data_IF_353413932923
#
_entry.id   IF_353413932923
#
_cell.length_a   1.000
_cell.length_b   1.000
_cell.length_c   1.000
_cell.angle_alpha   90.00
_cell.angle_beta   90.00
_cell.angle_gamma   90.00
#
_symmetry.space_group_name_H-M   'P 1'
#
loop_
_entity.id
_entity.type
_entity.pdbx_description
1 polymer ?
#
# COMPACT_ATOMS: atom_id res chain seq x y z
N UNK A 1 -20.14 5.95 -0.35
CA UNK A 1 -19.00 5.04 0.36
C UNK A 1 -18.89 4.97 1.06
N UNK A 2 -17.13 4.16 1.98
CA UNK A 2 -17.07 3.80 2.68
C UNK A 2 -17.07 5.42 4.14
N UNK A 3 -16.66 6.28 3.53
CA UNK A 3 -16.52 7.65 4.23
C UNK A 3 -18.38 7.50 4.82
N UNK A 4 -19.36 7.66 4.37
CA UNK A 4 -21.03 7.69 4.75
C UNK A 4 -21.12 6.55 5.14
N UNK A 5 -20.23 5.64 5.35
CA UNK A 5 -21.11 3.64 5.93
C UNK A 5 -20.16 3.81 7.16
N UNK A 6 -18.79 4.66 7.66
CA UNK A 6 -18.16 4.48 8.81
C UNK A 6 -18.04 6.19 8.87
N UNK A 7 -19.35 6.94 9.22
CA UNK A 7 -19.14 8.57 9.47
C UNK A 7 -18.37 8.81 11.09
N UNK A 8 -17.15 9.02 11.68
CA UNK A 8 -16.67 9.23 12.63
C UNK A 8 -15.29 9.01 12.81
N UNK A 9 -15.13 7.76 11.54
CA UNK A 9 -13.76 6.63 11.09
C UNK A 9 -13.03 8.45 10.56
N UNK A 10 -11.72 7.96 10.94
CA UNK A 10 -10.81 9.08 10.24
C UNK A 10 -9.87 8.45 9.06
N UNK A 11 -10.31 8.98 7.77
CA UNK A 11 -9.52 8.52 6.74
C UNK A 11 -8.23 9.12 5.90
N UNK A 12 -7.40 8.22 6.06
CA UNK A 12 -5.84 8.75 5.29
C UNK A 12 -5.49 7.97 3.87
N UNK A 13 -4.91 8.79 2.95
CA UNK A 13 -4.41 8.28 2.22
C UNK A 13 -3.16 8.51 1.79
N UNK A 14 -1.95 7.66 1.77
CA UNK A 14 -0.60 7.62 1.19
C UNK A 14 -0.14 6.90 -0.27
N UNK A 15 1.12 7.60 -0.63
CA UNK A 15 1.54 8.79 -0.13
C UNK A 15 0.66 10.41 0.16
N UNK A 16 0.87 11.30 0.77
CA UNK A 16 0.72 12.19 0.85
C UNK A 16 1.37 12.88 -0.47
N UNK A 17 1.04 13.58 -1.74
CA UNK A 17 1.79 14.34 -2.34
C UNK A 17 1.80 15.61 -2.08
N UNK A 18 1.00 16.54 -1.32
CA UNK A 18 0.75 17.81 -1.20
C UNK A 18 1.60 18.26 0.04
N UNK A 19 2.44 16.99 0.53
CA UNK A 19 3.30 18.20 1.38
C UNK A 19 4.87 17.70 1.03
N UNK A 20 5.75 18.31 1.82
CA UNK A 20 7.19 18.14 1.53
C UNK A 20 7.63 16.99 1.80
N UNK A 21 7.18 15.80 2.77
CA UNK A 21 7.49 14.50 2.53
C UNK A 21 6.97 13.83 1.11
N UNK A 22 6.10 14.19 0.46
CA UNK A 22 5.84 13.84 -1.00
C UNK A 22 5.98 14.22 -1.93
N UNK A 23 7.16 15.85 -1.70
CA UNK A 23 7.94 16.05 -2.93
C UNK A 23 9.03 15.08 -3.02
N UNK A 24 9.37 14.77 -2.00
CA UNK A 24 10.86 13.89 -2.38
C UNK A 24 10.20 12.22 -2.59
N UNK A 25 8.74 11.90 -2.41
CA UNK A 25 8.82 10.84 -2.98
C UNK A 25 8.43 10.87 -4.42
N UNK A 26 8.01 12.44 -5.19
CA UNK A 26 7.69 12.45 -6.38
C UNK A 26 8.95 12.93 -7.23
N UNK A 27 9.97 13.33 -6.18
CA UNK A 27 11.12 13.24 -7.06
C UNK A 27 11.80 11.74 -7.37
N UNK A 28 11.85 10.93 -6.22
CA UNK A 28 12.39 9.45 -6.69
C UNK A 28 11.19 9.12 -7.96
N UNK A 29 9.87 8.97 -8.00
CA UNK A 29 8.96 8.66 -8.72
C UNK A 29 9.57 8.89 -10.16
N UNK A 30 9.89 10.18 -10.13
CA UNK A 30 10.12 10.86 -11.40
C UNK A 30 11.62 10.78 -11.62
N UNK A 31 12.69 9.59 -10.96
CA UNK A 31 13.77 9.50 -11.37
C UNK A 31 14.59 10.51 -11.40
N UNK A 32 14.38 11.52 -10.75
CA UNK A 32 15.29 12.37 -10.76
C UNK A 32 15.98 12.50 -8.90
N UNK A 33 15.92 11.35 -8.25
CA UNK A 33 16.81 10.91 -7.35
C UNK A 33 17.56 9.42 -7.58
N UNK A 34 18.71 9.58 -8.19
CA UNK A 34 19.67 8.34 -8.47
C UNK A 34 19.30 7.28 -7.73
N UNK A 35 18.71 5.90 -7.88
CA UNK A 35 19.00 4.59 -7.33
C UNK A 35 20.28 4.31 -7.32
N UNK A 36 20.48 3.56 -6.19
CA UNK A 36 21.32 2.62 -5.66
C UNK A 36 21.10 1.49 -6.30
N UNK A 37 21.87 0.15 -6.41
CA UNK A 37 21.58 -1.10 -6.36
C UNK A 37 20.48 -1.14 -6.14
N UNK A 38 19.75 -2.89 -6.42
CA UNK A 38 18.38 -2.96 -6.36
C UNK A 38 17.86 -2.88 -4.49
N UNK A 39 19.27 -4.15 -3.95
CA UNK A 39 19.22 -3.83 -2.39
C UNK A 39 19.02 -2.12 -1.12
N UNK A 40 19.93 -1.58 -2.41
CA UNK A 40 20.23 -0.52 -1.48
C UNK A 40 19.04 0.64 -1.79
N UNK A 41 18.19 0.61 -2.76
CA UNK A 41 17.22 0.80 -3.16
C UNK A 41 15.50 0.67 -2.59
N UNK A 42 15.42 -0.18 -2.52
CA UNK A 42 14.40 -1.10 -1.93
C UNK A 42 14.46 -0.62 -0.06
N UNK A 43 15.41 -0.15 0.82
CA UNK A 43 15.53 0.60 1.84
C UNK A 43 15.15 2.18 1.87
N UNK A 44 16.27 2.39 0.67
CA UNK A 44 16.21 4.17 0.63
C UNK A 44 14.45 4.16 0.28
N UNK A 45 14.33 3.61 -0.61
CA UNK A 45 12.76 4.38 -1.04
C UNK A 45 11.51 3.60 0.02
N UNK A 46 11.66 2.68 0.86
CA UNK A 46 10.98 2.98 2.16
C UNK A 46 11.35 3.90 2.60
N UNK A 47 12.43 4.68 3.34
CA UNK A 47 12.39 5.50 4.12
C UNK A 47 11.38 6.81 3.73
N UNK A 48 11.87 6.77 2.50
CA UNK A 48 10.84 8.38 2.01
C UNK A 48 9.37 7.91 2.55
N UNK A 49 9.25 6.76 2.10
CA UNK A 49 7.13 6.60 2.34
C UNK A 49 7.06 6.83 3.81
N UNK A 50 8.38 6.05 4.79
CA UNK A 50 8.02 6.21 6.26
C UNK A 50 8.00 7.59 6.72
N UNK A 51 8.83 8.52 6.39
CA UNK A 51 8.55 9.59 6.57
C UNK A 51 7.44 10.45 6.06
N UNK A 52 6.93 10.18 5.25
CA UNK A 52 5.92 10.66 5.04
C UNK A 52 4.56 10.15 6.26
N UNK A 53 4.16 8.73 6.09
CA UNK A 53 3.65 8.17 6.98
C UNK A 53 4.01 8.81 8.53
N UNK A 54 5.16 9.02 9.24
CA UNK A 54 5.65 10.19 10.54
C UNK A 54 4.75 11.38 10.74
N UNK A 55 5.59 11.84 9.38
CA UNK A 55 5.27 13.48 9.40
C UNK A 55 3.53 13.25 9.93
N UNK A 56 3.03 13.03 8.65
CA UNK A 56 1.26 13.26 8.62
C UNK A 56 0.82 12.50 10.34
N UNK A 57 1.05 11.61 10.89
CA UNK A 57 0.87 10.93 12.09
C UNK A 57 1.02 11.91 12.77
N UNK A 58 2.13 12.36 12.84
CA UNK A 58 2.75 13.69 14.11
C UNK A 58 1.91 14.29 14.12
N UNK A 59 1.53 15.29 13.07
CA UNK A 59 1.43 16.56 12.49
C UNK A 59 -0.42 16.15 11.98
N UNK A 60 -0.96 15.95 11.62
CA UNK A 60 -2.35 15.29 11.44
C UNK A 60 -3.43 14.19 12.49
N UNK A 61 -2.94 13.30 12.74
CA UNK A 61 -3.82 12.13 12.70
C UNK A 61 -4.00 11.80 13.85
N UNK A 62 -2.38 12.29 15.06
CA UNK A 62 -2.33 11.68 16.34
C UNK A 62 -3.26 11.76 17.17
N UNK A 63 -4.20 12.67 17.40
CA UNK A 63 -4.82 13.13 18.20
C UNK A 63 -6.16 11.93 18.02
N UNK A 64 -6.44 12.21 16.82
CA UNK A 64 -7.67 11.22 16.05
C UNK A 64 -7.59 9.55 17.07
N UNK A 65 -6.20 9.05 16.48
CA UNK A 65 -5.68 7.70 16.94
C UNK A 65 -5.54 7.69 18.30
N UNK A 66 -5.37 8.51 19.92
CA UNK A 66 -5.05 8.86 20.77
C UNK A 66 -6.70 8.51 21.36
N UNK A 67 -7.49 9.57 20.52
CA UNK A 67 -8.85 9.44 21.40
C UNK A 67 -9.42 8.44 20.62
N UNK A 68 -8.96 7.02 20.05
CA UNK A 68 -9.55 5.84 20.03
C UNK A 68 -10.51 5.86 18.68
N UNK A 69 -10.31 6.67 17.49
CA UNK A 69 -10.95 7.04 16.20
C UNK A 69 -10.79 6.23 15.57
N UNK A 70 -11.42 5.04 14.97
CA UNK A 70 -11.22 4.52 13.84
C UNK A 70 -10.33 4.86 12.58
N UNK A 71 -8.78 4.47 12.20
CA UNK A 71 -8.31 5.34 11.45
C UNK A 71 -8.53 3.92 10.18
N UNK A 72 -8.84 4.48 9.17
CA UNK A 72 -8.90 3.66 7.64
C UNK A 72 -8.18 4.42 6.85
N UNK A 73 -6.89 3.59 6.08
CA UNK A 73 -6.24 4.49 5.36
C UNK A 73 -6.31 3.34 4.08
N UNK A 74 -6.11 4.36 2.66
CA UNK A 74 -5.33 3.67 1.67
C UNK A 74 -3.82 3.87 1.59
N UNK A 75 -3.60 2.20 1.13
CA UNK A 75 -1.99 2.24 1.38
C UNK A 75 -1.59 2.69 3.22
N UNK A 76 -0.22 1.74 3.51
CA UNK A 76 0.26 2.13 4.60
C UNK A 76 1.75 1.52 4.48
N UNK A 77 2.15 0.96 5.66
CA UNK A 77 3.47 0.29 5.90
C UNK A 77 3.73 -0.74 5.11
N UNK A 78 2.26 -1.82 4.95
CA UNK A 78 2.40 -2.71 3.97
C UNK A 78 2.62 -2.91 2.78
N UNK A 79 2.46 -1.30 2.19
CA UNK A 79 2.39 -1.00 0.40
C UNK A 79 4.29 -1.36 0.11
N UNK A 80 5.13 -1.21 1.16
CA UNK A 80 6.52 -1.05 1.17
C UNK A 80 6.85 -2.31 1.20
N UNK A 81 5.98 -3.47 2.01
CA UNK A 81 6.47 -4.75 1.72
C UNK A 81 5.97 -5.37 1.10
N UNK A 82 5.06 -4.37 -0.16
CA UNK A 82 4.03 -5.21 -1.79
C UNK A 82 4.99 -4.51 -2.55
N UNK A 83 5.41 -3.17 -2.59
CA UNK A 83 6.16 -2.88 -3.38
C UNK A 83 7.79 -2.72 -3.70
N UNK A 84 8.28 -2.72 -2.60
CA UNK A 84 9.81 -1.98 -2.05
C UNK A 84 10.54 -3.66 -2.26
N UNK A 85 10.20 -4.68 -1.29
CA UNK A 85 10.34 -6.17 -1.17
C UNK A 85 10.62 -6.62 -2.79
N UNK A 86 9.72 -6.28 -3.55
CA UNK A 86 10.12 -7.15 -4.95
C UNK A 86 11.62 -6.38 -5.37
N UNK A 87 12.00 -5.21 -4.90
CA UNK A 87 12.96 -5.10 -5.15
C UNK A 87 14.50 -6.38 -5.33
N UNK A 88 14.41 -7.24 -4.09
CA UNK A 88 14.92 -7.69 -3.42
C UNK A 88 14.82 -9.29 -3.99
N UNK A 89 16.41 -10.16 -3.86
CA UNK A 89 16.16 -11.21 -4.04
C UNK A 89 15.50 -12.12 -3.06
N UNK A 90 13.99 -13.17 -3.23
CA UNK A 90 12.96 -14.01 -2.38
C UNK A 90 13.93 -14.33 -0.63
N UNK A 91 15.19 -14.90 -0.98
CA UNK A 91 15.54 -14.80 0.04
C UNK A 91 16.47 -13.82 1.37
N UNK A 92 15.64 -12.62 0.89
CA UNK A 92 16.06 -11.23 1.68
C UNK A 92 14.75 -10.47 2.12
N UNK A 93 13.69 -11.49 1.90
CA UNK A 93 11.93 -11.08 2.54
C UNK A 93 11.49 -10.81 3.98
N UNK A 94 12.45 -11.76 4.26
CA UNK A 94 12.19 -12.02 6.06
C UNK A 94 13.02 -11.00 6.22
N UNK A 95 14.45 -11.19 5.99
CA UNK A 95 14.83 -10.23 6.89
C UNK A 95 14.50 -8.38 6.20
N UNK A 96 14.02 -8.11 5.10
CA UNK A 96 13.43 -7.15 4.73
C UNK A 96 11.83 -6.54 5.62
N UNK A 97 11.21 -7.23 5.94
CA UNK A 97 9.90 -7.64 6.48
C UNK A 97 10.37 -7.59 8.05
N UNK A 98 11.00 -8.10 8.93
CA UNK A 98 11.82 -7.49 9.91
C UNK A 98 11.93 -5.92 9.68
N UNK A 99 13.06 -5.57 9.70
CA UNK A 99 13.77 -4.31 9.44
C UNK A 99 12.26 -3.17 8.95
N UNK A 100 11.50 -3.43 8.20
CA UNK A 100 10.33 -2.73 7.64
C UNK A 100 9.81 -2.25 9.20
N UNK A 101 9.10 -3.46 9.62
CA UNK A 101 8.36 -3.44 10.41
C UNK A 101 8.91 -2.76 11.95
N UNK A 102 10.16 -3.01 12.12
CA UNK A 102 11.20 -2.43 13.66
C UNK A 102 11.06 -0.76 13.01
N UNK A 103 11.71 -0.48 12.33
CA UNK A 103 11.92 0.59 11.56
C UNK A 103 10.84 1.38 11.49
N UNK A 104 9.42 0.79 11.25
CA UNK A 104 8.14 1.99 10.85
C UNK A 104 7.79 1.74 12.55
N UNK A 105 7.35 1.15 12.56
CA UNK A 105 6.67 0.57 14.40
C UNK A 105 7.18 1.14 15.77
N UNK A 106 8.10 0.15 15.29
CA UNK A 106 9.00 0.45 17.14
C UNK A 106 10.23 1.90 16.88
N UNK A 107 10.82 2.28 15.79
CA UNK A 107 12.14 3.34 15.60
C UNK A 107 10.93 4.51 15.77
N UNK A 108 10.24 4.67 14.36
CA UNK A 108 9.77 5.93 14.03
C UNK A 108 8.40 5.95 15.00
N UNK A 109 7.94 4.70 15.74
CA UNK A 109 6.39 5.07 16.52
C UNK A 109 5.33 4.85 15.86
N UNK A 110 5.07 4.83 14.81
CA UNK A 110 3.75 4.93 14.16
C UNK A 110 3.02 4.07 14.44
N UNK A 111 1.92 3.81 14.80
CA UNK A 111 0.98 2.54 14.77
C UNK A 111 0.85 1.90 14.37
N UNK A 112 1.26 0.06 14.76
CA UNK A 112 0.92 -1.20 13.52
C UNK A 112 -0.77 -0.69 13.26
N UNK A 113 -1.12 -1.45 12.25
CA UNK A 113 -2.66 -1.51 11.55
C UNK A 113 -2.72 -2.82 12.46
N UNK A 114 -4.22 -2.43 12.69
CA UNK A 114 -4.58 -3.98 13.61
C UNK A 114 -5.17 -5.21 11.96
N UNK A 115 -5.85 -4.66 11.20
CA UNK A 115 -6.01 -5.37 10.35
C UNK A 115 -5.59 -4.79 8.84
N UNK A 116 -5.46 -5.79 7.91
CA UNK A 116 -5.16 -5.47 6.38
C UNK A 116 -5.82 -5.52 5.67
N UNK A 117 -6.69 -5.09 4.27
CA UNK A 117 -7.57 -6.13 3.56
C UNK A 117 -7.24 -5.61 2.42
N UNK A 118 -6.10 -6.35 1.51
CA UNK A 118 -5.66 -6.89 0.29
C UNK A 118 -6.62 -7.31 -0.60
N UNK A 119 -6.88 -5.98 -1.45
CA UNK A 119 -8.01 -5.79 -2.36
C UNK A 119 -6.94 -6.55 -3.52
N UNK A 120 -7.28 -8.03 -4.13
CA UNK A 120 -6.31 -9.11 -5.02
C UNK A 120 -7.56 -8.93 -6.07
N UNK A 121 -6.47 -8.38 -7.52
CA UNK A 121 -7.05 -8.64 -8.54
C UNK A 121 -5.80 -8.39 -9.47
N UNK A 122 -6.16 -10.22 -10.47
CA UNK A 122 -5.37 -10.44 -11.13
C UNK A 122 -4.63 -9.94 -12.13
N UNK A 123 -3.23 -10.08 -12.03
CA UNK A 123 -2.80 -8.87 -13.16
C UNK A 123 -3.30 -8.51 -14.42
N UNK A 124 -3.80 -9.26 -15.11
CA UNK A 124 -4.43 -9.38 -16.64
C UNK A 124 -5.85 -8.42 -16.74
N UNK A 125 -6.74 -8.63 -15.61
CA UNK A 125 -7.46 -7.76 -15.56
C UNK A 125 -7.22 -6.31 -15.01
N UNK A 126 -5.98 -6.09 -14.15
CA UNK A 126 -5.40 -4.78 -14.00
C UNK A 126 -4.93 -4.65 -14.91
N UNK A 127 -4.29 -4.83 -15.87
CA UNK A 127 -3.73 -4.32 -17.22
C UNK A 127 -4.90 -3.70 -17.87
N UNK A 128 -5.71 -4.37 -18.01
CA UNK A 128 -6.54 -4.52 -19.11
C UNK A 128 -7.89 -3.06 -18.41
N UNK A 129 -8.01 -2.86 -17.03
CA UNK A 129 -8.60 -1.55 -16.45
C UNK A 129 -7.79 -0.77 -16.68
N UNK A 130 -6.28 -0.50 -16.82
CA UNK A 130 -5.46 0.43 -16.94
C UNK A 130 -5.39 1.23 -18.13
N UNK A 131 -5.44 -0.03 -19.05
CA UNK A 131 -5.53 0.36 -20.43
C UNK A 131 -6.93 1.21 -20.91
N UNK A 132 -8.63 0.46 -20.14
CA UNK A 132 -9.38 1.31 -20.45
C UNK A 132 -8.98 2.95 -19.89
N UNK A 133 -9.06 3.16 -18.76
CA UNK A 133 -8.50 4.35 -18.04
C UNK A 133 -7.86 5.20 -18.20
N UNK A 134 -6.83 5.07 -19.32
CA UNK A 134 -5.75 5.80 -20.11
C UNK A 134 -6.20 5.84 -21.22
N UNK A 135 -7.77 5.57 -21.85
CA UNK A 135 -8.29 5.38 -23.61
C UNK A 135 -6.81 4.66 -24.42
N UNK A 136 -6.08 3.31 -23.78
CA UNK A 136 -5.30 2.87 -24.60
C UNK A 136 -3.91 3.81 -24.57
N UNK A 137 -3.94 5.16 -24.40
CA UNK A 137 -2.78 5.82 -24.02
C UNK A 137 -1.29 5.38 -23.36
N UNK A 138 -0.71 4.50 -23.88
CA UNK A 138 0.27 3.75 -23.12
C UNK A 138 1.10 4.58 -22.03
N UNK A 139 1.17 5.41 -23.06
CA UNK A 139 2.21 6.96 -22.34
C UNK A 139 2.54 6.84 -20.88
N UNK A 140 0.79 6.91 -20.27
CA UNK A 140 0.60 7.55 -19.57
C UNK A 140 0.13 6.76 -18.25
N UNK A 141 0.60 5.16 -18.46
CA UNK A 141 0.98 4.55 -17.47
C UNK A 141 2.48 4.72 -16.59
N UNK A 142 2.81 4.68 -15.39
CA UNK A 142 3.75 4.86 -15.01
C UNK A 142 4.65 3.98 -14.94
N UNK A 143 5.90 3.91 -14.46
CA UNK A 143 7.24 2.67 -15.17
C UNK A 143 6.39 1.24 -14.28
N UNK A 144 6.00 1.88 -13.10
CA UNK A 144 5.26 0.16 -12.69
C UNK A 144 4.08 -0.47 -13.11
N UNK A 145 2.79 0.27 -13.31
CA UNK A 145 1.69 0.02 -14.65
C UNK A 145 2.35 -0.45 -15.83
N UNK A 146 3.16 -0.22 -16.26
CA UNK A 146 3.94 -0.52 -17.48
C UNK A 146 4.44 -2.18 -17.53
N UNK A 147 4.92 -2.54 -16.41
CA UNK A 147 5.33 -3.67 -16.15
C UNK A 147 4.52 -4.89 -15.65
N UNK A 148 4.04 -5.62 -16.05
CA UNK A 148 2.99 -7.21 -15.86
C UNK A 148 3.63 -7.69 -14.95
N UNK A 149 5.40 -8.31 -15.27
CA UNK A 149 5.82 -9.11 -14.66
C UNK A 149 6.37 -8.65 -13.10
N UNK A 150 6.69 -6.99 -13.31
CA UNK A 150 6.64 -6.71 -11.39
C UNK A 150 5.62 -6.52 -11.23
N UNK A 151 4.12 -6.34 -11.41
CA UNK A 151 2.84 -6.20 -11.17
C UNK A 151 2.60 -8.25 -10.29
N UNK A 152 3.09 -9.01 -11.25
CA UNK A 152 3.22 -10.46 -10.66
C UNK A 152 3.79 -10.25 -9.59
N UNK A 153 5.36 -9.67 -9.27
CA UNK A 153 6.08 -10.01 -8.28
C UNK A 153 5.17 -9.66 -6.86
N UNK A 154 4.88 -7.96 -6.99
CA UNK A 154 4.17 -7.17 -6.21
C UNK A 154 2.81 -8.42 -5.26
N UNK A 155 2.18 -8.82 -6.49
CA UNK A 155 0.60 -9.95 -5.68
C UNK A 155 1.96 -10.87 -4.77
N UNK A 156 2.82 -11.42 -5.58
CA UNK A 156 3.18 -12.53 -4.90
C UNK A 156 3.93 -12.20 -3.72
N UNK A 157 4.22 -10.67 -3.22
CA UNK A 157 4.89 -10.32 -1.94
C UNK A 157 3.76 -9.82 -1.40
N UNK A 158 2.84 -9.57 -1.63
CA UNK A 158 1.79 -9.38 -0.92
C UNK A 158 1.06 -10.55 -0.08
N UNK A 159 0.89 -11.90 -1.05
CA UNK A 159 0.69 -12.92 -0.97
C UNK A 159 1.63 -13.48 0.81
N UNK A 160 2.70 -13.15 0.32
CA UNK A 160 4.07 -13.16 1.40
C UNK A 160 3.91 -12.65 2.49
N UNK A 161 3.74 -11.29 2.23
CA UNK A 161 3.42 -10.34 3.20
C UNK A 161 2.33 -10.79 4.51
N UNK A 162 1.51 -11.22 4.02
CA UNK A 162 -0.21 -11.39 4.37
C UNK A 162 0.09 -13.09 5.13
N UNK A 163 0.67 -13.82 4.64
CA UNK A 163 1.72 -15.24 6.05
C UNK A 163 2.50 -14.71 6.95
N UNK A 164 2.99 -13.78 6.71
CA UNK A 164 4.75 -13.14 7.30
C UNK A 164 4.50 -12.10 8.19
N UNK A 165 3.53 -11.36 8.36
CA UNK A 165 3.57 -10.08 9.13
C UNK A 165 2.70 -10.22 10.62
N UNK A 166 3.70 -10.50 11.64
CA UNK A 166 3.01 -10.43 12.86
C UNK A 166 2.57 -9.28 13.54
N UNK A 167 2.10 -8.17 13.10
CA UNK A 167 1.48 -6.85 13.87
C UNK A 167 0.19 -6.98 12.98
N UNK A 168 -0.31 -7.60 11.95
CA UNK A 168 -1.87 -7.08 11.75
C UNK A 168 -2.49 -8.44 10.71
N UNK A 169 -3.38 -9.09 11.46
CA UNK A 169 -4.31 -9.64 10.28
C UNK A 169 -4.44 -9.42 9.09
N UNK A 170 -4.15 -9.94 8.17
CA UNK A 170 -4.64 -10.21 7.00
C UNK A 170 -6.01 -10.61 5.92
N UNK A 171 -6.83 -9.71 5.76
CA UNK A 171 -8.20 -10.56 4.39
C UNK A 171 -7.87 -10.24 3.01
N UNK A 172 -7.08 -11.48 2.39
CA UNK A 172 -7.42 -11.20 0.87
C UNK A 172 -8.83 -10.85 0.30
N UNK A 173 -9.40 -9.97 0.44
CA UNK A 173 -10.50 -9.75 -0.90
C UNK A 173 -10.17 -9.93 -2.33
N UNK A 174 -10.90 -11.42 -2.62
CA UNK A 174 -10.83 -11.72 -4.36
C UNK A 174 -12.10 -10.27 -4.78
N UNK A 175 -11.25 -9.48 -5.48
CA UNK A 175 -11.71 -8.41 -6.31
C UNK A 175 -12.78 -9.19 -7.72
N UNK A 176 -12.37 -10.43 -7.90
CA UNK A 176 -12.78 -10.72 -9.20
C UNK A 176 -14.22 -12.31 -8.82
N UNK A 177 -14.65 -12.66 -9.87
CA UNK A 177 -15.61 -14.10 -10.50
C UNK A 177 -16.02 -13.97 -11.68
N UNK A 178 -15.69 -15.19 -11.96
CA UNK A 178 -15.87 -16.02 -13.35
C UNK A 178 -15.05 -14.97 -14.05
N UNK A 179 -13.51 -14.83 -13.94
CA UNK A 179 -12.75 -14.14 -15.36
C UNK A 179 -13.12 -12.91 -15.26
N UNK A 180 -13.82 -11.95 -14.43
CA UNK A 180 -14.71 -10.90 -14.44
C UNK A 180 -13.90 -9.70 -13.20
N UNK A 181 -14.36 -8.33 -13.47
CA UNK A 181 -13.62 -7.91 -12.25
C UNK A 181 -15.35 -7.61 -11.66
N UNK A 182 -15.74 -8.03 -10.17
CA UNK A 182 -16.70 -7.54 -9.63
C UNK A 182 -17.03 -5.97 -9.95
N UNK A 183 -18.65 -6.00 -9.73
CA UNK A 183 -19.02 -4.70 -9.42
C UNK A 183 -18.36 -3.45 -8.09
N UNK A 184 -18.20 -2.53 -8.40
CA UNK A 184 -17.61 -1.79 -7.16
C UNK A 184 -18.43 -1.74 -6.15
N UNK A 185 -19.72 -1.73 -6.15
CA UNK A 185 -20.80 -1.80 -5.01
C UNK A 185 -20.52 -3.63 -4.17
N UNK A 186 -20.37 -4.38 -5.37
CA UNK A 186 -20.55 -5.39 -4.44
C UNK A 186 -18.92 -5.69 -3.60
N UNK A 187 -18.10 -5.27 -4.57
CA UNK A 187 -16.42 -4.88 -3.57
C UNK A 187 -16.57 -4.09 -2.60
N UNK A 188 -16.82 -3.38 -2.20
CA UNK A 188 -17.65 -1.87 -1.43
C UNK A 188 -18.39 -3.00 -0.16
N UNK A 189 -19.36 -3.46 -0.53
CA UNK A 189 -20.12 -3.70 0.42
C UNK A 189 -19.46 -5.13 1.22
N UNK A 190 -18.52 -6.41 0.63
CA UNK A 190 -17.56 -6.79 1.27
C UNK A 190 -16.47 -6.21 2.12
N UNK A 191 -16.33 -5.40 1.49
CA UNK A 191 -15.12 -4.19 2.33
C UNK A 191 -15.69 -3.78 3.60
N UNK A 192 -16.76 -3.54 3.10
CA UNK A 192 -17.54 -2.47 4.60
C UNK A 192 -17.81 -3.81 5.46
N UNK A 193 -18.38 -5.01 4.99
CA UNK A 193 -18.71 -5.94 6.17
C UNK A 193 -17.31 -6.49 6.81
N UNK A 194 -16.47 -6.61 6.30
CA UNK A 194 -14.98 -7.03 6.69
C UNK A 194 -14.84 -5.85 7.89
N UNK A 195 -14.89 -4.54 7.59
CA UNK A 195 -14.45 -3.46 8.09
C UNK A 195 -15.23 -3.57 9.66
N UNK A 196 -16.65 -3.80 9.14
CA UNK A 196 -17.85 -3.56 10.43
C UNK A 196 -17.54 -4.71 11.57
N UNK A 197 -17.20 -6.41 11.01
CA UNK A 197 -16.19 -7.38 12.22
C UNK A 197 -14.90 -6.85 12.62
N UNK A 198 -14.41 -5.87 12.61
CA UNK A 198 -12.74 -5.46 13.41
C UNK A 198 -13.65 -4.81 14.48
#
# INVERSE_FOLDING_TARGET
MLEERFPGSRFLTFPNYDTPAGEIITEYLAERIPDGDAVHSAYSASTFYAADRYISFRKDWIVDYTDGKRIISARYTTSNAIYQMTKLPRELWDEYCAWLYDYEYNKLGIPAPDAVIFLDVPVEISQRLLTERYRGDESKKDKHEADPAYLMRCREAAMYAAGHDPYASWTILNCCADGALRSAESIQEELAGIIEGL
#
